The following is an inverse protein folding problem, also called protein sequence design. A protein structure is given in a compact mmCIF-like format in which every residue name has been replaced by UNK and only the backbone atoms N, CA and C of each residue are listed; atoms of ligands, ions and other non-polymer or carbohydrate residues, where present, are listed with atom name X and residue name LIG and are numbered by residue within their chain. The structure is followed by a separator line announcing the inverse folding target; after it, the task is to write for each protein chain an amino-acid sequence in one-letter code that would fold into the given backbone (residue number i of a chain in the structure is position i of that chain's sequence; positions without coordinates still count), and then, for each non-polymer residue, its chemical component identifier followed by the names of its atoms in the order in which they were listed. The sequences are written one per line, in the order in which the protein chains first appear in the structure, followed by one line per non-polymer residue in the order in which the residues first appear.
data_IF_425372827662
#
_entry.id   IF_425372827662
#
_cell.length_a   1.000
_cell.length_b   1.000
_cell.length_c   1.000
_cell.angle_alpha   90.00
_cell.angle_beta   90.00
_cell.angle_gamma   90.00
#
_symmetry.space_group_name_H-M   'P 1'
#
loop_
_entity.id
_entity.type
_entity.pdbx_description
1 polymer ?
#
# COMPACT_ATOMS: atom_id res chain seq x y z
N UNK A 1 -30.10 -0.80 -1.55
CA UNK A 1 -29.45 0.24 -0.56
C UNK A 1 -29.01 -1.21 0.49
N UNK A 2 -27.62 -1.62 0.13
CA UNK A 2 -27.01 -2.34 1.18
C UNK A 2 -25.30 -2.33 1.12
N UNK A 3 -24.69 -1.96 0.00
CA UNK A 3 -23.28 -2.14 -0.33
C UNK A 3 -21.99 -1.37 0.12
N UNK A 4 -22.40 -0.37 1.07
CA UNK A 4 -21.60 0.62 1.76
C UNK A 4 -20.74 -0.45 2.71
N UNK A 5 -21.01 -1.30 3.23
CA UNK A 5 -20.17 -2.39 4.31
C UNK A 5 -19.06 -2.91 3.27
N UNK A 6 -19.52 -3.36 2.55
CA UNK A 6 -18.38 -4.61 1.16
C UNK A 6 -17.64 -3.52 0.91
N UNK A 7 -17.61 -2.49 0.33
CA UNK A 7 -16.45 -1.46 0.17
C UNK A 7 -15.69 -1.28 1.63
N UNK A 8 -16.04 -1.12 2.30
CA UNK A 8 -15.28 -0.83 3.75
C UNK A 8 -14.44 -2.28 4.08
N UNK A 9 -14.87 -3.06 4.55
CA UNK A 9 -14.44 -4.26 4.42
C UNK A 9 -13.28 -4.82 3.08
N UNK A 10 -13.75 -4.49 2.12
CA UNK A 10 -12.16 -4.47 0.91
C UNK A 10 -11.34 -3.42 1.36
N UNK A 11 -11.96 -2.57 1.81
CA UNK A 11 -10.80 -0.90 1.71
C UNK A 11 -9.84 -2.03 3.09
N UNK A 12 -10.72 -2.37 4.09
CA UNK A 12 -9.90 -2.97 5.36
C UNK A 12 -9.06 -3.45 5.28
N UNK A 13 -9.71 -4.94 3.76
CA UNK A 13 -8.79 -6.04 4.26
C UNK A 13 -7.90 -6.01 3.18
N UNK A 14 -7.76 -4.84 1.83
CA UNK A 14 -7.07 -4.48 0.84
C UNK A 14 -5.57 -3.75 1.84
N UNK A 15 -6.01 -2.81 2.73
CA UNK A 15 -5.01 -2.28 3.55
C UNK A 15 -4.16 -3.54 4.25
N UNK A 16 -4.62 -4.47 5.09
CA UNK A 16 -3.71 -5.01 5.64
C UNK A 16 -3.48 -6.06 4.62
N UNK A 17 -3.67 -6.78 3.78
CA UNK A 17 -2.94 -7.12 2.71
C UNK A 17 -1.71 -6.85 1.97
N UNK A 18 -2.08 -5.70 1.66
CA UNK A 18 -0.86 -4.54 1.07
C UNK A 18 0.15 -4.31 2.07
N UNK A 19 -0.04 -3.98 3.30
CA UNK A 19 0.78 -3.73 4.32
C UNK A 19 1.97 -5.17 4.15
N UNK A 20 1.15 -5.99 4.40
CA UNK A 20 1.67 -7.94 4.17
C UNK A 20 2.91 -7.80 3.56
N UNK A 21 2.26 -7.54 2.04
CA UNK A 21 3.35 -8.31 0.79
C UNK A 21 4.17 -6.49 0.40
N UNK A 22 3.63 -5.21 0.63
CA UNK A 22 4.50 -3.98 0.60
C UNK A 22 5.91 -3.92 1.11
N UNK A 23 5.77 -3.99 2.52
CA UNK A 23 7.54 -4.34 2.77
C UNK A 23 8.32 -4.96 2.88
N UNK A 24 8.23 -6.47 2.20
CA UNK A 24 8.83 -7.33 2.03
C UNK A 24 9.55 -6.91 0.55
N UNK A 25 8.70 -6.71 0.12
CA UNK A 25 8.26 -6.15 -1.70
C UNK A 25 9.87 -5.10 -2.02
N UNK A 26 9.59 -3.61 -1.35
CA UNK A 26 10.64 -2.88 -0.85
C UNK A 26 12.24 -3.06 -0.47
N UNK A 27 11.63 -3.69 0.63
CA UNK A 27 12.97 -4.64 1.60
C UNK A 27 13.86 -5.37 0.14
N UNK A 28 13.42 -6.31 -0.58
CA UNK A 28 13.88 -7.20 -1.92
C UNK A 28 14.17 -6.34 -2.88
N UNK A 29 13.67 -4.58 -3.22
CA UNK A 29 14.27 -3.99 -3.88
C UNK A 29 15.32 -3.48 -3.63
N UNK A 30 15.79 -2.98 -2.49
CA UNK A 30 16.71 -2.39 -1.93
C UNK A 30 18.09 -3.27 -1.68
N UNK A 31 17.84 -4.70 -1.16
CA UNK A 31 18.67 -5.25 -0.72
C UNK A 31 19.26 -6.59 -1.48
N UNK A 32 18.41 -6.74 -2.37
CA UNK A 32 18.56 -7.75 -3.63
C UNK A 32 19.28 -7.54 -4.94
N UNK A 33 19.70 -8.46 -5.98
CA UNK A 33 20.39 -7.52 -6.99
C UNK A 33 20.18 -8.64 -8.00
N UNK A 34 20.03 -8.00 -9.45
CA UNK A 34 19.93 -8.88 -10.83
C UNK A 34 18.49 -9.26 -10.86
N UNK A 35 17.90 -10.08 -10.98
CA UNK A 35 16.40 -10.98 -11.55
C UNK A 35 15.65 -10.26 -10.01
N UNK A 36 16.02 -11.08 -9.08
CA UNK A 36 15.22 -11.04 -7.66
C UNK A 36 14.78 -9.28 -7.65
N UNK A 37 16.12 -8.46 -7.69
CA UNK A 37 15.88 -6.85 -7.54
C UNK A 37 14.71 -6.37 -8.31
N UNK A 38 14.75 -6.90 -9.62
CA UNK A 38 13.82 -6.74 -10.85
C UNK A 38 12.53 -6.97 -10.44
N UNK A 39 12.17 -8.52 -10.17
CA UNK A 39 10.77 -8.89 -9.66
C UNK A 39 10.74 -7.72 -8.48
N UNK A 40 11.11 -7.79 -7.79
CA UNK A 40 11.06 -6.95 -6.45
C UNK A 40 10.43 -5.54 -6.26
N UNK A 41 10.97 -5.00 -7.57
CA UNK A 41 10.60 -3.63 -7.93
C UNK A 41 9.45 -3.42 -8.52
N UNK A 42 8.76 -4.76 -9.36
CA UNK A 42 7.76 -4.65 -10.42
C UNK A 42 6.69 -4.67 -9.16
N UNK A 43 7.40 -5.30 -8.08
CA UNK A 43 5.94 -5.77 -7.23
C UNK A 43 5.39 -4.89 -5.98
N UNK A 44 6.49 -4.29 -5.44
CA UNK A 44 6.87 -2.84 -4.85
C UNK A 44 5.78 -1.97 -5.77
N UNK A 45 5.80 -1.96 -7.23
CA UNK A 45 5.71 -0.85 -7.96
C UNK A 45 4.24 -1.25 -8.26
N UNK A 46 3.46 -2.43 -8.23
CA UNK A 46 2.11 -2.84 -7.85
C UNK A 46 1.19 -2.14 -6.73
N UNK A 47 2.05 -2.67 -5.90
CA UNK A 47 1.41 -2.12 -4.45
C UNK A 47 1.27 -0.41 -4.23
N UNK A 48 2.10 0.38 -4.94
CA UNK A 48 2.21 1.68 -4.65
C UNK A 48 1.43 1.86 -5.71
N UNK A 49 0.80 1.50 -6.73
CA UNK A 49 -0.21 2.02 -7.49
C UNK A 49 -1.90 1.98 -6.85
N UNK A 50 -1.66 0.71 -6.23
CA UNK A 50 -2.87 0.32 -5.09
C UNK A 50 -2.75 1.80 -4.46
N UNK A 51 -2.09 1.88 -3.83
CA UNK A 51 -2.17 3.20 -2.94
C UNK A 51 -2.62 3.97 -3.42
N UNK A 52 -1.68 4.36 -4.27
CA UNK A 52 -2.16 5.90 -5.28
C UNK A 52 -3.42 5.80 -5.54
N UNK A 53 -4.29 4.86 -6.53
CA UNK A 53 -5.68 4.80 -6.39
C UNK A 53 -6.62 5.33 -4.78
N UNK A 54 -6.20 4.35 -4.19
CA UNK A 54 -6.95 4.29 -2.65
C UNK A 54 -6.87 5.98 -1.90
N UNK A 55 -5.76 6.54 -2.42
CA UNK A 55 -5.51 8.27 -2.07
C UNK A 55 -6.30 8.98 -2.87
N UNK A 56 -6.92 8.50 -4.02
CA UNK A 56 -7.26 9.41 -5.11
C UNK A 56 -8.04 10.17 -4.99
N UNK A 57 -8.06 11.63 -4.65
CA UNK A 57 -9.33 12.63 -4.05
C UNK A 57 -9.59 12.48 -2.61
N UNK A 58 -8.51 12.08 -1.57
CA UNK A 58 -8.52 11.99 -0.23
C UNK A 58 -7.03 12.76 -0.29
N UNK A 59 -6.86 13.48 1.19
CA UNK A 59 -5.46 13.99 1.79
C UNK A 59 -4.86 13.04 2.29
N UNK A 60 -5.66 12.04 2.96
CA UNK A 60 -4.83 11.01 3.68
C UNK A 60 -5.72 9.69 3.74
N UNK A 61 -5.31 8.32 3.75
CA UNK A 61 -5.95 7.19 3.68
C UNK A 61 -6.99 7.26 4.96
N UNK A 62 -6.89 8.26 5.65
CA UNK A 62 -7.99 8.16 6.70
C UNK A 62 -9.34 9.13 6.44
N UNK A 63 -9.04 9.89 5.28
CA UNK A 63 -9.61 10.80 4.75
C UNK A 63 -9.33 12.15 5.41
N UNK A 64 -9.85 12.96 6.20
CA UNK A 64 -9.36 14.40 7.24
C UNK A 64 -8.27 13.91 8.40
N UNK A 65 -8.34 12.47 8.15
CA UNK A 65 -7.02 12.40 9.65
C UNK A 65 -6.53 11.22 8.92
N UNK A 66 -5.23 11.45 10.07
CA UNK A 66 -3.85 10.18 9.65
C UNK A 66 -4.14 9.04 9.61
N UNK A 67 -4.56 8.08 9.28
CA UNK A 67 -4.62 6.61 9.34
C UNK A 67 -3.37 5.77 9.71
N UNK A 68 -3.11 4.47 9.88
CA UNK A 68 -2.26 3.71 9.78
C UNK A 68 -1.50 3.79 8.63
N UNK A 69 -2.22 3.67 7.58
CA UNK A 69 -1.41 3.28 5.84
C UNK A 69 -0.36 4.65 5.97
N UNK A 70 -1.30 5.84 6.58
CA UNK A 70 -0.37 7.09 6.13
C UNK A 70 0.76 7.11 7.06
N UNK A 71 0.81 6.35 8.06
CA UNK A 71 2.30 6.42 9.02
C UNK A 71 3.02 5.61 8.65
N UNK A 72 3.17 4.44 7.89
CA UNK A 72 3.77 3.48 7.47
C UNK A 72 4.65 3.60 6.03
N UNK A 73 3.67 4.37 5.21
CA UNK A 73 3.87 4.94 3.75
C UNK A 73 4.78 6.12 4.57
N UNK A 74 4.82 6.88 5.13
CA UNK A 74 5.83 7.94 5.91
C UNK A 74 6.90 7.78 6.11
N UNK A 75 7.21 6.10 7.09
CA UNK A 75 8.28 5.92 7.71
C UNK A 75 8.78 5.23 6.23
N UNK A 76 8.62 4.42 5.22
CA UNK A 76 9.21 4.06 3.89
C UNK A 76 9.46 5.26 3.10
N UNK A 77 8.91 6.10 3.05
CA UNK A 77 9.57 7.70 2.68
C UNK A 77 11.09 7.98 3.20
N UNK A 78 11.41 7.53 4.35
CA UNK A 78 12.66 8.30 4.77
C UNK A 78 13.71 7.31 4.38
#
# INVERSE_FOLDING_TARGET
MQRPCLYLMLGKKISLSLLFSMVPALMAAFTKKGEEQERAVKEAHENLKILESGLEGKRFFGGETIGFVDIIAGWIGC
#
